data_IF_184748377179
#
_entry.id   IF_184748377179
#
_cell.length_a   1.000
_cell.length_b   1.000
_cell.length_c   1.000
_cell.angle_alpha   90.00
_cell.angle_beta   90.00
_cell.angle_gamma   90.00
#
_symmetry.space_group_name_H-M   'P 1'
#
loop_
_entity.id
_entity.type
_entity.pdbx_description
1 polymer ?
#
# COMPACT_ATOMS: atom_id res chain seq x y z
N UNK A 1 -9.92 -46.18 6.46
CA UNK A 1 -11.01 -45.05 6.91
C UNK A 1 -11.99 -44.25 5.66
N UNK A 2 -12.21 -45.06 4.61
CA UNK A 2 -12.90 -45.09 3.58
C UNK A 2 -14.41 -45.64 3.00
N UNK A 3 -15.22 -46.60 4.15
CA UNK A 3 -16.01 -47.09 4.17
C UNK A 3 -17.51 -46.53 4.55
N UNK A 4 -17.50 -45.45 4.28
CA UNK A 4 -18.70 -44.31 4.66
C UNK A 4 -18.85 -43.38 3.86
N UNK A 5 -18.20 -43.06 2.61
CA UNK A 5 -18.68 -41.82 1.61
C UNK A 5 -19.72 -42.68 0.67
N UNK A 6 -20.87 -41.75 0.84
CA UNK A 6 -22.22 -41.85 0.28
C UNK A 6 -21.99 -41.51 -1.25
N UNK A 7 -23.04 -42.57 -1.64
CA UNK A 7 -22.89 -42.45 -3.32
C UNK A 7 -23.78 -41.14 -3.85
N UNK A 8 -22.95 -40.18 -4.63
CA UNK A 8 -23.40 -39.43 -4.65
C UNK A 8 -23.03 -38.60 -4.56
N UNK A 9 -22.22 -37.66 -3.23
CA UNK A 9 -21.40 -37.14 -2.62
C UNK A 9 -19.75 -36.60 -3.37
N UNK A 10 -19.91 -35.60 -3.95
CA UNK A 10 -18.14 -35.47 -4.21
C UNK A 10 -17.18 -34.51 -2.89
N UNK A 11 -16.30 -34.85 -2.60
CA UNK A 11 -15.65 -34.79 -1.85
C UNK A 11 -13.90 -33.30 -3.07
N UNK A 12 -13.96 -31.96 -2.85
CA UNK A 12 -12.81 -31.58 -3.40
C UNK A 12 -12.15 -31.45 -2.37
N UNK A 13 -11.06 -30.93 -2.55
CA UNK A 13 -9.68 -30.86 -1.92
C UNK A 13 -8.53 -30.18 -2.66
N UNK A 14 -8.53 -28.96 -1.99
CA UNK A 14 -6.84 -28.10 -2.90
C UNK A 14 -5.98 -28.57 -1.96
N UNK A 15 -4.74 -29.02 -3.12
CA UNK A 15 -3.43 -29.20 -2.06
C UNK A 15 -2.41 -28.93 -2.78
N UNK A 16 -1.10 -28.08 -2.52
CA UNK A 16 -0.80 -27.41 -2.70
C UNK A 16 0.37 -28.15 -2.50
N UNK A 17 1.23 -28.64 -3.66
CA UNK A 17 2.56 -29.61 -3.85
C UNK A 17 3.25 -28.84 -3.36
N UNK A 18 4.60 -29.32 -3.22
CA UNK A 18 6.12 -28.58 -2.78
C UNK A 18 6.87 -28.01 -3.98
N UNK A 19 6.49 -28.05 -5.04
CA UNK A 19 6.92 -27.62 -6.29
C UNK A 19 5.82 -26.22 -6.43
N UNK A 20 4.75 -26.02 -5.59
CA UNK A 20 4.12 -24.58 -5.60
C UNK A 20 2.88 -24.72 -6.23
N UNK A 21 2.65 -25.71 -7.06
CA UNK A 21 1.47 -26.09 -8.05
C UNK A 21 0.18 -26.21 -6.75
N UNK A 22 -0.80 -25.83 -7.39
CA UNK A 22 -2.53 -25.81 -6.34
C UNK A 22 -2.76 -26.52 -7.45
N UNK A 23 -2.95 -27.79 -6.99
CA UNK A 23 -3.96 -29.03 -7.46
C UNK A 23 -5.54 -29.41 -6.90
N UNK A 24 -6.31 -28.60 -7.64
CA UNK A 24 -7.36 -29.24 -6.88
C UNK A 24 -7.85 -30.88 -7.14
N UNK A 25 -8.42 -32.24 -6.11
CA UNK A 25 -8.02 -33.68 -6.40
C UNK A 25 -10.26 -33.28 -6.10
N UNK A 26 -11.02 -33.88 -7.09
CA UNK A 26 -11.91 -34.03 -6.73
C UNK A 26 -12.39 -35.21 -6.66
N UNK A 27 -13.11 -36.29 -5.70
CA UNK A 27 -13.18 -37.47 -6.20
C UNK A 27 -14.72 -37.92 -5.20
N UNK A 28 -15.20 -39.05 -6.38
CA UNK A 28 -16.53 -39.29 -6.44
C UNK A 28 -16.31 -40.89 -6.07
N UNK A 29 -17.84 -41.08 -5.39
CA UNK A 29 -17.45 -42.73 -5.84
C UNK A 29 -18.84 -43.34 -6.59
N UNK A 30 -18.49 -43.70 -7.69
CA UNK A 30 -19.78 -43.93 -9.01
C UNK A 30 -20.72 -44.89 -8.36
N UNK A 31 -21.85 -45.41 -9.11
CA UNK A 31 -22.85 -45.81 -9.05
C UNK A 31 -22.44 -47.73 -8.82
N UNK A 32 -21.44 -48.13 -10.01
CA UNK A 32 -20.55 -49.46 -10.00
C UNK A 32 -20.13 -49.69 -8.57
N UNK A 33 -19.84 -48.93 -8.06
CA UNK A 33 -18.86 -48.92 -6.71
C UNK A 33 -17.58 -48.70 -7.20
N UNK A 34 -17.04 -48.24 -7.96
CA UNK A 34 -15.84 -47.41 -8.56
C UNK A 34 -15.54 -45.75 -7.96
N UNK A 35 -14.29 -45.59 -7.95
CA UNK A 35 -14.19 -44.40 -7.44
C UNK A 35 -13.54 -43.68 -9.04
N UNK A 36 -13.85 -42.22 -8.94
CA UNK A 36 -13.64 -41.43 -9.68
C UNK A 36 -12.55 -40.00 -9.30
N UNK A 37 -11.45 -40.00 -9.50
CA UNK A 37 -11.36 -38.92 -8.94
C UNK A 37 -10.29 -38.08 -10.14
N UNK A 38 -10.91 -36.82 -10.02
CA UNK A 38 -10.32 -35.80 -10.98
C UNK A 38 -9.07 -34.72 -10.30
N UNK A 39 -7.81 -34.65 -11.02
CA UNK A 39 -6.89 -33.36 -10.84
C UNK A 39 -6.73 -32.54 -11.79
N UNK A 40 -6.80 -31.12 -11.33
CA UNK A 40 -7.38 -30.15 -12.12
C UNK A 40 -6.09 -28.99 -11.43
N UNK A 41 -5.04 -28.81 -12.35
CA UNK A 41 -4.32 -27.90 -11.88
C UNK A 41 -4.57 -26.69 -11.95
N UNK A 42 -4.83 -25.93 -10.59
CA UNK A 42 -5.40 -24.29 -10.49
C UNK A 42 -4.25 -23.67 -10.64
N UNK A 43 -3.37 -23.71 -11.17
CA UNK A 43 -2.10 -22.66 -10.46
C UNK A 43 -1.66 -21.37 -11.17
N UNK A 44 -2.34 -21.79 -12.47
CA UNK A 44 -2.61 -20.49 -13.30
C UNK A 44 -3.87 -19.60 -13.09
N UNK A 45 -4.85 -20.11 -12.97
CA UNK A 45 -6.50 -19.28 -12.95
C UNK A 45 -5.88 -18.79 -11.16
N UNK A 46 -5.46 -19.07 -9.91
CA UNK A 46 -5.43 -18.64 -8.43
C UNK A 46 -4.26 -17.61 -8.38
N UNK A 47 -3.02 -17.99 -9.65
CA UNK A 47 -2.30 -16.86 -9.68
C UNK A 47 -3.01 -15.36 -10.21
N UNK A 48 -3.40 -15.50 -11.35
CA UNK A 48 -4.19 -14.04 -12.10
C UNK A 48 -4.94 -13.96 -11.30
N UNK A 49 -6.66 -14.94 -10.78
CA UNK A 49 -7.04 -14.47 -9.32
C UNK A 49 -6.05 -13.48 -8.12
N UNK A 50 -5.25 -13.93 -7.83
CA UNK A 50 -4.57 -12.87 -6.71
C UNK A 50 -3.92 -11.81 -7.59
N UNK A 51 -3.16 -11.59 -8.67
CA UNK A 51 -2.85 -10.81 -9.26
C UNK A 51 -4.12 -9.58 -9.48
N UNK A 52 -5.51 -10.23 -10.29
CA UNK A 52 -6.52 -8.91 -10.01
C UNK A 52 -7.37 -8.86 -8.74
N UNK A 53 -7.13 -9.40 -7.67
CA UNK A 53 -7.33 -9.14 -6.60
C UNK A 53 -6.26 -7.70 -6.21
N UNK A 54 -4.89 -7.98 -6.20
CA UNK A 54 -4.25 -7.05 -5.80
C UNK A 54 -4.27 -5.82 -6.89
N UNK A 55 -4.62 -5.78 -7.93
CA UNK A 55 -4.88 -4.85 -9.05
C UNK A 55 -6.37 -4.02 -8.67
N UNK A 56 -7.53 -4.87 -8.01
CA UNK A 56 -8.59 -3.99 -7.53
C UNK A 56 -8.03 -3.56 -6.46
N UNK A 57 -7.70 -3.66 -5.30
CA UNK A 57 -7.01 -3.66 -4.08
C UNK A 57 -6.36 -1.96 -4.43
N UNK A 58 -5.22 -1.98 -5.17
CA UNK A 58 -4.66 -0.33 -5.60
C UNK A 58 -5.48 0.33 -6.50
N UNK A 59 -6.98 0.21 -7.20
CA UNK A 59 -6.93 0.92 -7.98
C UNK A 59 -8.45 1.24 -6.95
N UNK A 60 -8.57 0.73 -5.77
CA UNK A 60 -9.63 1.24 -4.69
C UNK A 60 -8.33 2.16 -4.03
N UNK A 61 -7.44 1.98 -3.29
CA UNK A 61 -6.49 2.35 -2.98
C UNK A 61 -6.18 3.96 -3.74
N UNK A 62 -6.37 4.00 -4.35
CA UNK A 62 -5.97 4.65 -5.46
C UNK A 62 -7.15 6.18 -5.88
N UNK A 63 -8.25 5.73 -5.10
CA UNK A 63 -9.62 6.35 -5.92
C UNK A 63 -9.46 7.17 -4.13
N UNK A 64 -9.14 6.48 -3.13
CA UNK A 64 -9.28 6.75 -2.14
C UNK A 64 -8.43 8.12 -1.58
N UNK A 65 -6.66 7.90 -1.88
CA UNK A 65 -5.24 8.77 -1.95
C UNK A 65 -6.15 9.94 -3.06
N UNK A 66 -6.80 9.58 -3.88
CA UNK A 66 -6.58 10.99 -4.87
C UNK A 66 -7.59 11.95 -4.31
N UNK A 67 -8.44 11.70 -3.77
CA UNK A 67 -9.39 12.20 -3.12
C UNK A 67 -8.94 13.19 -1.75
N UNK A 68 -8.29 12.21 -0.92
CA UNK A 68 -7.89 12.86 0.13
C UNK A 68 -6.51 13.69 0.11
N UNK A 69 -5.64 13.30 -0.67
CA UNK A 69 -4.80 14.22 -1.43
C UNK A 69 -5.14 15.85 -2.30
N UNK A 70 -6.28 15.75 -3.30
CA UNK A 70 -6.90 16.70 -3.35
C UNK A 70 -7.73 17.77 -2.00
N UNK A 71 -8.12 17.36 -1.20
CA UNK A 71 -8.44 17.97 0.30
C UNK A 71 -7.09 18.22 0.91
N UNK A 72 -6.64 17.58 0.52
CA UNK A 72 -5.24 18.06 1.61
C UNK A 72 -4.74 19.22 1.19
N UNK A 73 -4.46 19.08 -0.24
CA UNK A 73 -3.65 20.18 -1.39
C UNK A 73 -4.73 21.49 -1.12
N UNK A 74 -5.61 21.48 -0.99
CA UNK A 74 -6.51 22.57 -0.98
C UNK A 74 -6.55 23.38 0.78
N UNK A 75 -6.47 22.50 1.36
CA UNK A 75 -6.00 23.13 2.93
C UNK A 75 -4.69 23.86 3.14
N UNK A 76 -3.51 23.38 2.52
CA UNK A 76 -2.41 23.74 2.36
C UNK A 76 -2.23 25.15 1.32
N UNK A 77 -3.25 24.83 0.31
CA UNK A 77 -3.18 26.31 -0.69
C UNK A 77 -4.12 27.30 -0.25
N UNK A 78 -5.06 27.43 0.96
CA UNK A 78 -5.72 28.18 1.82
C UNK A 78 -4.57 28.89 2.97
N UNK A 79 -3.82 27.59 3.70
CA UNK A 79 -3.07 27.88 4.53
C UNK A 79 -1.91 29.05 4.00
N UNK A 80 -1.55 28.50 3.25
CA UNK A 80 -0.36 29.43 2.17
C UNK A 80 -0.41 30.74 2.19
N UNK A 81 -2.09 30.58 0.92
CA UNK A 81 -2.35 32.00 0.69
C UNK A 81 -2.92 33.03 1.80
N UNK A 82 -3.55 32.43 3.00
CA UNK A 82 -3.11 33.67 4.28
C UNK A 82 -1.75 33.57 4.85
N UNK A 83 -0.45 32.80 4.59
CA UNK A 83 0.95 33.06 5.46
C UNK A 83 1.43 34.18 4.36
N UNK A 84 0.79 34.09 3.15
CA UNK A 84 1.89 35.30 2.03
C UNK A 84 0.84 36.29 2.55
N UNK A 85 -0.49 36.60 2.56
CA UNK A 85 -0.35 38.17 2.76
C UNK A 85 -0.19 38.36 4.77
N UNK A 86 0.27 37.16 5.56
CA UNK A 86 1.04 37.98 6.57
C UNK A 86 2.02 37.99 6.71
N UNK A 87 2.92 37.93 5.39
CA UNK A 87 4.50 38.37 5.27
C UNK A 87 4.09 39.29 3.93
N UNK A 88 3.45 39.85 3.38
CA UNK A 88 3.25 41.01 2.98
C UNK A 88 2.73 42.29 3.87
N UNK A 89 2.39 42.31 4.77
CA UNK A 89 1.97 42.79 5.71
C UNK A 89 2.64 42.86 6.95
N UNK A 90 3.81 41.79 7.20
CA UNK A 90 4.49 42.23 8.23
C UNK A 90 5.72 43.16 7.39
N UNK A 91 6.48 43.79 8.61
CA UNK A 91 7.51 44.65 8.78
C UNK A 91 8.55 43.36 8.32
N UNK A 92 9.64 44.17 7.13
CA UNK A 92 10.83 43.41 6.68
C UNK A 92 11.74 43.25 7.85
N UNK A 93 11.87 41.46 8.34
CA UNK A 93 13.00 41.44 9.56
C UNK A 93 12.49 41.33 10.72
N UNK A 94 11.02 40.99 10.76
CA UNK A 94 10.08 41.17 11.95
C UNK A 94 10.10 39.71 12.46
N UNK A 95 10.12 39.30 13.80
CA UNK A 95 9.30 37.99 13.70
C UNK A 95 8.66 37.24 13.49
N UNK A 96 7.54 38.09 13.25
CA UNK A 96 6.41 37.81 12.35
C UNK A 96 6.48 37.09 10.80
N UNK A 97 7.25 38.28 10.40
CA UNK A 97 7.34 37.49 9.14
C UNK A 97 8.34 36.56 8.56
N UNK A 98 9.43 36.39 9.81
CA UNK A 98 9.86 35.39 9.95
C UNK A 98 9.29 33.85 10.14
N UNK A 99 8.22 33.76 11.10
CA UNK A 99 7.34 32.55 11.62
C UNK A 99 6.31 32.17 10.32
N UNK A 100 6.02 32.92 9.45
CA UNK A 100 5.09 33.18 8.32
C UNK A 100 5.67 32.23 7.33
N UNK A 101 7.07 32.53 6.64
CA UNK A 101 8.29 32.43 5.87
C UNK A 101 8.35 30.46 5.94
N UNK A 102 8.96 30.42 7.74
CA UNK A 102 9.08 29.15 7.84
C UNK A 102 7.33 28.48 7.81
N UNK A 103 6.60 28.92 7.83
CA UNK A 103 5.25 28.08 7.79
C UNK A 103 4.88 27.51 6.17
N UNK A 104 5.27 28.44 5.64
CA UNK A 104 5.30 28.32 4.12
C UNK A 104 5.98 26.90 4.09
N UNK A 105 7.34 27.36 4.08
CA UNK A 105 8.17 26.09 4.06
C UNK A 105 8.07 24.93 4.09
N UNK A 106 7.11 25.05 5.15
CA UNK A 106 6.63 23.50 5.99
C UNK A 106 5.11 23.13 5.12
N UNK A 107 4.34 24.27 5.07
CA UNK A 107 3.25 24.00 4.02
C UNK A 107 3.98 23.37 2.29
N UNK A 108 4.81 24.06 1.81
CA UNK A 108 5.04 23.67 0.34
C UNK A 108 5.86 21.99 0.79
N UNK A 109 6.51 21.80 1.91
CA UNK A 109 6.64 20.16 1.96
C UNK A 109 5.86 19.33 2.23
N UNK A 110 4.63 19.90 3.02
CA UNK A 110 3.25 18.93 3.06
C UNK A 110 2.62 18.36 1.31
N UNK A 111 3.29 19.86 0.94
CA UNK A 111 2.53 19.64 -0.35
C UNK A 111 3.06 18.59 -1.12
N UNK A 112 4.47 18.49 -1.32
CA UNK A 112 5.59 17.47 -2.11
C UNK A 112 5.01 15.95 -1.18
N UNK A 113 4.83 16.25 -0.07
CA UNK A 113 4.33 14.61 0.69
C UNK A 113 3.17 14.26 0.15
N UNK A 114 2.37 15.01 -0.07
CA UNK A 114 1.16 14.70 -0.79
C UNK A 114 1.28 14.26 -2.53
N UNK A 115 2.22 14.95 -2.86
CA UNK A 115 2.06 14.38 -4.37
C UNK A 115 3.00 13.03 -4.44
N UNK A 116 3.96 12.37 -3.82
CA UNK A 116 4.61 11.48 -3.38
C UNK A 116 3.18 10.09 -3.45
N UNK A 117 2.16 10.69 -2.04
CA UNK A 117 1.36 9.84 -1.98
C UNK A 117 0.58 9.68 -2.97
N UNK A 118 0.35 10.57 -3.78
CA UNK A 118 -0.18 10.60 -5.26
C UNK A 118 0.38 9.71 -6.03
N UNK A 119 1.65 9.99 -6.47
CA UNK A 119 2.43 8.84 -7.51
C UNK A 119 2.32 7.64 -6.98
N UNK A 120 2.48 7.03 -5.55
CA UNK A 120 2.38 6.10 -5.32
C UNK A 120 0.95 5.37 -5.75
N UNK A 121 -0.17 6.17 -5.52
CA UNK A 121 -1.40 5.76 -5.88
C UNK A 121 -1.69 5.73 -7.05
N UNK A 122 -1.47 6.32 -7.81
CA UNK A 122 -1.57 6.41 -9.07
C UNK A 122 -1.12 5.24 -10.63
N UNK A 123 -0.43 4.42 -9.93
CA UNK A 123 0.57 3.61 -10.56
C UNK A 123 1.05 4.49 -12.15
N UNK A 124 1.96 5.45 -11.21
CA UNK A 124 2.66 5.72 -12.68
C UNK A 124 3.86 4.45 -12.67
N UNK A 125 3.71 4.21 -14.34
CA UNK A 125 4.69 3.04 -14.43
C UNK A 125 6.01 2.64 -13.60
N UNK A 126 6.34 1.62 -12.48
CA UNK A 126 6.88 1.97 -11.60
C UNK A 126 8.61 1.50 -12.37
N UNK A 127 9.12 2.36 -13.08
CA UNK A 127 10.36 2.20 -13.41
C UNK A 127 11.12 1.69 -11.80
N UNK A 128 11.34 0.43 -11.76
CA UNK A 128 12.08 0.38 -10.40
C UNK A 128 13.47 1.09 -9.99
N UNK A 129 13.41 1.81 -9.20
CA UNK A 129 14.54 2.02 -9.04
C UNK A 129 15.42 1.68 -7.32
N UNK A 130 17.00 1.26 -7.80
CA UNK A 130 17.44 1.17 -6.82
C UNK A 130 17.57 1.75 -5.65
N UNK A 131 16.73 1.68 -4.48
CA UNK A 131 15.90 2.74 -3.28
C UNK A 131 16.28 1.67 -1.83
N UNK A 132 16.78 2.69 -1.42
CA UNK A 132 17.53 2.90 0.18
C UNK A 132 16.17 2.37 1.06
N UNK A 133 15.94 1.34 1.59
CA UNK A 133 14.18 1.33 2.18
C UNK A 133 14.54 2.17 3.65
N UNK A 134 15.84 1.92 4.18
CA UNK A 134 16.01 2.88 5.61
C UNK A 134 16.47 4.08 5.18
N UNK A 135 16.96 4.93 4.25
CA UNK A 135 16.69 6.28 4.33
C UNK A 135 14.89 6.59 3.72
N UNK A 136 14.27 5.93 2.88
CA UNK A 136 13.20 6.13 3.08
C UNK A 136 12.08 5.99 3.90
N UNK A 137 12.17 5.07 4.88
CA UNK A 137 11.41 4.34 6.25
C UNK A 137 12.25 5.94 7.05
N UNK A 138 13.10 6.61 7.58
CA UNK A 138 13.49 7.45 7.77
C UNK A 138 12.85 9.07 7.60
N UNK A 139 12.83 8.78 6.20
CA UNK A 139 12.02 10.43 5.59
C UNK A 139 10.81 10.06 5.92
N UNK A 140 10.31 9.01 6.06
CA UNK A 140 8.40 9.01 6.02
C UNK A 140 8.56 9.44 7.66
N UNK A 141 9.39 8.84 8.53
CA UNK A 141 9.64 8.75 10.07
C UNK A 141 9.65 10.33 10.46
N UNK A 142 10.21 10.96 9.80
CA UNK A 142 10.61 12.77 10.03
C UNK A 142 9.43 13.10 9.94
N UNK A 143 8.59 12.91 8.58
CA UNK A 143 7.23 13.50 7.78
C UNK A 143 6.60 13.09 9.11
N UNK A 144 6.27 11.81 9.54
CA UNK A 144 5.45 11.29 10.69
C UNK A 144 5.84 12.03 12.51
N UNK A 145 6.67 12.55 12.49
CA UNK A 145 6.95 13.21 13.58
C UNK A 145 6.59 14.18 14.13
N UNK A 146 6.38 15.34 13.14
CA UNK A 146 5.38 16.27 12.80
C UNK A 146 4.03 16.42 13.17
N UNK A 147 3.61 15.27 13.02
CA UNK A 147 1.95 14.93 12.81
C UNK A 147 1.67 14.33 14.35
N UNK A 148 2.81 13.74 14.59
CA UNK A 148 1.83 12.81 16.24
C UNK A 148 1.94 13.94 17.15
N UNK A 149 0.77 13.47 18.11
CA UNK A 149 0.55 13.67 19.21
C UNK A 149 1.46 13.48 20.34
N UNK A 150 1.00 15.08 21.19
CA UNK A 150 2.23 14.76 22.88
C UNK A 150 1.93 13.59 23.18
N UNK A 151 2.86 12.55 23.57
CA UNK A 151 2.88 11.43 24.18
C UNK A 151 3.11 9.85 23.12
N UNK A 152 2.89 10.22 22.20
CA UNK A 152 3.27 9.24 21.02
C UNK A 152 4.95 8.93 20.50
N UNK A 153 5.73 8.17 20.56
CA UNK A 153 6.85 7.64 20.38
C UNK A 153 7.30 6.85 19.03
N UNK A 154 7.39 7.50 18.06
CA UNK A 154 8.14 6.28 17.25
C UNK A 154 9.46 5.73 17.18
N UNK A 155 9.17 4.14 16.94
CA UNK A 155 10.87 3.80 16.66
C UNK A 155 10.67 3.22 15.84
N UNK A 156 12.00 3.22 14.88
CA UNK A 156 12.56 2.46 13.96
C UNK A 156 13.28 1.58 14.14
N UNK A 157 12.63 0.33 13.96
CA UNK A 157 13.84 -0.86 14.20
C UNK A 157 14.46 -0.89 12.91
N UNK A 158 15.57 -0.77 12.26
CA UNK A 158 16.36 -0.68 11.25
C UNK A 158 17.36 -1.65 10.64
N UNK A 159 17.57 -2.13 10.02
CA UNK A 159 18.70 -3.45 9.48
C UNK A 159 19.88 -2.62 9.36
N UNK A 160 21.16 -2.78 9.50
CA UNK A 160 22.34 -2.19 9.15
C UNK A 160 22.89 -2.00 7.89
N UNK A 161 22.57 -3.19 6.85
CA UNK A 161 23.58 -3.62 5.70
C UNK A 161 22.21 -4.02 4.97
N UNK A 162 20.98 -3.43 5.22
CA UNK A 162 19.52 -3.82 4.12
C UNK A 162 20.12 -3.31 2.67
N UNK A 163 20.07 -4.42 1.64
CA UNK A 163 20.32 -4.29 0.20
C UNK A 163 19.21 -3.10 -0.45
N UNK A 164 19.60 -2.35 -1.45
CA UNK A 164 18.61 -1.55 -1.88
C UNK A 164 17.06 -2.63 -2.46
N UNK A 165 16.21 -2.39 -2.22
CA UNK A 165 15.03 -2.67 -2.92
C UNK A 165 14.55 -2.10 -4.01
N UNK A 166 13.95 -2.87 -5.10
CA UNK A 166 13.37 -2.52 -6.24
C UNK A 166 12.52 -2.20 -5.94
N UNK A 167 11.98 -0.83 -5.96
CA UNK A 167 10.50 -0.72 -5.81
C UNK A 167 9.72 0.08 -7.13
#
# INVERSE_FOLDING_TARGET
RLARWPIGQEAALERQHADGRIVEIRAGRMPNGGLLATLTDLTDRKRMERQLRQVQRMEAVGQLTGGIAHDFNNILAAISGNLQMICDEAAPGSPTRTRALRALDAAESGGATTQRLLAFARRQSLAPEPTDLNALSTDIADLLSFGLAAGVVLDLDLADDLPQAMV
#
